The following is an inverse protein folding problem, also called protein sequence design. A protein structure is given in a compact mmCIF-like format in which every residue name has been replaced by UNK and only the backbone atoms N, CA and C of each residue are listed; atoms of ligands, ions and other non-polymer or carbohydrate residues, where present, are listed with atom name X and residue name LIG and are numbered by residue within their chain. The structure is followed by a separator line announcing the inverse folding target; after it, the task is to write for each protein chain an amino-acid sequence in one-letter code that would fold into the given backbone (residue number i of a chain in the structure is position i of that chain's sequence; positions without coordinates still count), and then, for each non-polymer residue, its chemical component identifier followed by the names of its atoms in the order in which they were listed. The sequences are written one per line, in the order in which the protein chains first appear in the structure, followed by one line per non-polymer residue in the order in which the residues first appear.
data_IF_869232336055
#
_entry.id   IF_869232336055
#
_cell.length_a   1.000
_cell.length_b   1.000
_cell.length_c   1.000
_cell.angle_alpha   90.00
_cell.angle_beta   90.00
_cell.angle_gamma   90.00
#
_symmetry.space_group_name_H-M   'P 1'
#
loop_
_entity.id
_entity.type
_entity.pdbx_description
1 polymer ?
#
# COMPACT_ATOMS: atom_id res chain seq x y z
N UNK A 1 0.53 27.51 23.94
CA UNK A 1 0.22 26.20 22.73
C UNK A 1 1.81 25.47 22.65
N UNK A 2 1.79 24.15 22.90
CA UNK A 2 3.24 23.55 22.69
C UNK A 2 2.49 22.62 21.59
N UNK A 3 2.73 23.04 20.13
CA UNK A 3 2.76 22.15 18.71
C UNK A 3 3.81 21.23 19.00
N UNK A 4 3.68 19.83 19.68
CA UNK A 4 4.43 18.75 19.51
C UNK A 4 4.23 17.90 18.13
N UNK A 5 5.32 18.68 16.70
CA UNK A 5 5.51 17.82 15.69
C UNK A 5 5.47 16.60 15.40
N UNK A 6 5.95 15.62 16.50
CA UNK A 6 6.30 14.19 16.53
C UNK A 6 5.13 13.55 16.68
N UNK A 7 4.21 14.10 17.65
CA UNK A 7 2.97 12.84 18.04
C UNK A 7 1.95 13.43 16.66
N UNK A 8 1.79 13.66 15.65
CA UNK A 8 0.86 14.06 13.97
C UNK A 8 1.16 13.12 13.45
N UNK A 9 2.38 12.07 13.31
CA UNK A 9 2.19 11.22 12.38
C UNK A 9 2.12 9.89 12.54
N UNK A 10 0.65 9.43 12.18
CA UNK A 10 0.63 7.82 12.20
C UNK A 10 1.08 6.52 11.05
N UNK A 11 1.74 5.62 11.91
CA UNK A 11 1.72 4.89 10.63
C UNK A 11 0.89 4.13 10.45
N UNK A 12 1.03 3.44 8.88
CA UNK A 12 -0.42 2.72 8.53
C UNK A 12 0.61 1.52 7.17
N UNK A 13 0.44 0.50 7.91
CA UNK A 13 0.92 -0.54 6.91
C UNK A 13 -0.65 -1.02 6.24
N UNK A 14 -0.27 -1.67 5.06
CA UNK A 14 -1.00 -1.58 4.03
C UNK A 14 -0.76 -3.20 3.37
N UNK A 15 -2.13 -3.77 3.53
CA UNK A 15 -2.03 -5.24 2.49
C UNK A 15 -3.07 -5.15 1.86
N UNK A 16 -3.04 -5.41 0.24
CA UNK A 16 -4.43 -5.42 -0.39
C UNK A 16 -4.26 -6.93 -1.10
N UNK A 17 -5.84 -7.17 -1.35
CA UNK A 17 -5.95 -8.32 -1.96
C UNK A 17 -6.36 -7.79 -3.46
N UNK A 18 -5.73 -8.12 -4.27
CA UNK A 18 -6.19 -7.84 -5.75
C UNK A 18 -6.72 -8.81 -6.64
N UNK A 19 -7.53 -8.96 -7.14
CA UNK A 19 -8.36 -9.91 -8.15
C UNK A 19 -8.25 -9.63 -9.44
N UNK A 20 -7.71 -10.20 -10.38
CA UNK A 20 -7.83 -10.59 -12.04
C UNK A 20 -9.17 -11.17 -12.45
N UNK A 21 -10.18 -10.52 -12.76
CA UNK A 21 -11.08 -11.44 -13.63
C UNK A 21 -10.47 -11.62 -15.01
N UNK A 22 -10.23 -13.09 -15.04
CA UNK A 22 -9.20 -13.78 -16.36
C UNK A 22 -10.91 -13.17 -17.50
N UNK A 23 -10.60 -13.00 -18.34
CA UNK A 23 -11.58 -12.64 -19.90
C UNK A 23 -11.23 -14.08 -20.35
N UNK A 24 -11.86 -15.20 -20.58
CA UNK A 24 -12.25 -16.14 -21.27
C UNK A 24 -11.97 -15.80 -22.64
N UNK A 25 -11.14 -15.63 -23.36
CA UNK A 25 -10.86 -15.82 -25.04
C UNK A 25 -10.98 -15.04 -25.75
N UNK A 26 -11.53 -13.50 -25.06
CA UNK A 26 -11.29 -12.44 -26.21
C UNK A 26 -10.10 -11.37 -26.03
N UNK A 27 -9.63 -10.69 -26.95
CA UNK A 27 -8.91 -9.33 -26.58
C UNK A 27 -8.58 -8.73 -25.58
N UNK A 28 -7.71 -8.16 -25.22
CA UNK A 28 -7.78 -7.27 -23.57
C UNK A 28 -8.58 -6.24 -23.79
N UNK A 29 -10.00 -6.48 -22.72
CA UNK A 29 -11.08 -5.62 -22.89
C UNK A 29 -10.77 -4.26 -21.58
N UNK A 30 -11.36 -3.37 -21.93
CA UNK A 30 -11.13 -2.50 -20.56
C UNK A 30 -11.99 -2.95 -19.51
N UNK A 31 -12.52 -3.80 -19.49
CA UNK A 31 -13.52 -4.60 -18.33
C UNK A 31 -12.23 -5.54 -17.73
N UNK A 32 -11.32 -5.94 -18.55
CA UNK A 32 -10.45 -6.76 -17.63
C UNK A 32 -8.91 -5.97 -16.67
N UNK A 33 -9.94 -5.05 -15.92
CA UNK A 33 -9.07 -4.32 -15.24
C UNK A 33 -9.05 -4.94 -13.69
N UNK A 34 -7.96 -4.32 -12.83
CA UNK A 34 -7.28 -5.63 -11.50
C UNK A 34 -8.32 -4.91 -11.25
N UNK A 35 -9.35 -5.65 -9.95
CA UNK A 35 -9.79 -5.31 -9.11
C UNK A 35 -9.24 -4.94 -7.71
N UNK A 36 -9.49 -4.12 -6.80
CA UNK A 36 -9.62 -4.52 -5.21
C UNK A 36 -10.77 -5.16 -4.26
N UNK A 37 -10.26 -5.86 -3.63
CA UNK A 37 -11.27 -7.20 -3.73
C UNK A 37 -11.41 -7.31 -2.11
N UNK A 38 -9.99 -6.56 -1.09
CA UNK A 38 -9.89 -6.62 -0.15
C UNK A 38 -8.72 -5.47 0.37
N UNK A 39 -8.86 -4.42 1.29
CA UNK A 39 -7.62 -3.78 2.18
C UNK A 39 -7.94 -3.93 3.33
N UNK A 40 -6.12 -4.66 4.37
CA UNK A 40 -6.01 -4.57 5.31
C UNK A 40 -5.42 -3.46 6.00
N UNK A 41 -5.36 -2.69 6.74
CA UNK A 41 -4.83 -1.95 7.21
C UNK A 41 -4.09 -1.91 8.75
N UNK A 42 -3.08 -1.73 9.60
CA UNK A 42 -2.62 -1.40 10.85
C UNK A 42 -2.26 -0.41 10.58
N UNK A 43 -3.07 0.50 11.56
CA UNK A 43 -2.29 2.10 12.06
C UNK A 43 -1.92 2.25 13.45
N UNK A 44 -1.24 2.84 13.55
CA UNK A 44 -0.32 2.89 14.58
C UNK A 44 -0.08 4.50 15.19
N UNK A 45 -0.61 5.25 16.14
CA UNK A 45 -0.44 6.24 16.37
C UNK A 45 0.40 6.77 17.36
N UNK A 46 1.02 6.31 17.62
CA UNK A 46 2.28 5.74 18.78
C UNK A 46 2.16 5.16 20.38
N UNK A 47 0.44 5.25 20.28
CA UNK A 47 -0.07 4.73 22.23
C UNK A 47 -0.42 3.05 21.65
N UNK A 48 -1.25 3.45 20.09
CA UNK A 48 -2.40 2.22 19.87
C UNK A 48 -2.17 1.61 18.02
N UNK A 49 -1.79 0.30 18.39
CA UNK A 49 -2.48 -0.29 16.88
C UNK A 49 -4.29 -0.75 16.93
N UNK A 50 -4.48 0.00 15.85
CA UNK A 50 -5.73 -0.10 15.52
C UNK A 50 -5.76 -1.33 13.90
N UNK A 51 -6.45 -2.31 14.04
CA UNK A 51 -6.63 -3.55 12.82
C UNK A 51 -7.85 -2.69 12.02
N UNK A 52 -7.56 -2.58 11.06
CA UNK A 52 -8.97 -2.27 9.93
C UNK A 52 -9.48 -3.26 8.86
N UNK A 53 -10.01 -4.24 8.37
CA UNK A 53 -10.12 -4.36 7.39
C UNK A 53 -11.10 -4.09 6.28
N UNK A 54 -11.17 -3.81 5.28
CA UNK A 54 -11.98 -2.87 4.45
C UNK A 54 -12.56 -4.61 2.98
N UNK A 55 -13.67 -4.59 3.07
CA UNK A 55 -13.97 -6.27 2.42
C UNK A 55 -15.37 -6.25 1.81
N UNK A 56 -15.81 -5.10 1.74
CA UNK A 56 -17.05 -4.44 1.11
C UNK A 56 -17.36 -5.52 -0.73
N UNK A 57 -18.43 -6.00 -0.66
CA UNK A 57 -18.70 -6.84 -1.91
C UNK A 57 -18.68 -5.82 -3.06
N UNK A 58 -18.97 -4.61 -3.27
CA UNK A 58 -18.98 -3.26 -4.24
C UNK A 58 -17.58 -2.56 -3.67
N UNK A 59 -16.65 -2.91 -4.50
CA UNK A 59 -15.20 -1.56 -4.51
C UNK A 59 -15.74 -0.75 -4.41
N UNK A 60 -16.44 0.33 -5.03
CA UNK A 60 -16.83 1.52 -4.27
C UNK A 60 -16.85 2.24 -2.91
N UNK A 61 -17.74 1.27 -2.12
CA UNK A 61 -17.80 1.52 -1.02
C UNK A 61 -16.58 0.98 -0.11
N UNK A 62 -15.58 -0.10 -0.72
CA UNK A 62 -14.93 -0.16 0.43
C UNK A 62 -13.44 0.59 0.12
N UNK A 63 -13.44 1.77 -1.31
CA UNK A 63 -12.66 2.20 -1.31
C UNK A 63 -13.15 3.30 -0.82
N UNK A 64 -13.98 3.88 -0.62
CA UNK A 64 -14.81 4.95 -0.07
C UNK A 64 -14.33 5.00 2.06
N UNK A 65 -14.45 3.72 2.00
CA UNK A 65 -14.55 3.87 3.92
C UNK A 65 -12.84 3.89 3.68
N UNK A 66 -12.08 2.96 3.35
CA UNK A 66 -10.21 3.02 2.73
C UNK A 66 -10.02 4.88 3.16
N UNK A 67 -10.53 5.12 2.17
CA UNK A 67 -10.08 7.32 1.95
C UNK A 67 -10.57 7.86 3.20
N UNK A 68 -11.70 7.65 3.61
CA UNK A 68 -12.24 7.82 5.07
C UNK A 68 -11.41 7.69 6.47
N UNK A 69 -10.78 6.20 6.40
CA UNK A 69 -9.62 6.04 7.31
C UNK A 69 -8.33 6.63 7.34
N UNK A 70 -7.59 7.23 5.61
CA UNK A 70 -6.68 7.89 5.86
C UNK A 70 -6.69 9.39 6.05
N UNK A 71 -5.42 9.50 6.91
CA UNK A 71 -5.22 10.79 6.79
C UNK A 71 -4.26 11.30 6.18
N UNK A 72 -4.03 13.06 6.01
CA UNK A 72 -3.32 13.08 4.95
C UNK A 72 -1.60 13.46 5.47
N UNK A 73 -1.77 12.93 7.01
CA UNK A 73 -0.16 12.72 7.91
C UNK A 73 0.14 11.40 7.81
N UNK A 74 -0.72 10.38 7.23
CA UNK A 74 -0.50 9.36 7.75
C UNK A 74 1.22 8.76 6.78
N UNK A 75 2.19 7.50 7.48
CA UNK A 75 3.52 7.01 6.80
C UNK A 75 2.58 5.51 6.09
N UNK A 76 2.76 5.36 4.98
CA UNK A 76 2.06 4.44 4.48
C UNK A 76 3.86 3.45 4.35
N UNK A 77 3.35 2.12 4.99
CA UNK A 77 3.82 1.26 4.56
C UNK A 77 3.36 -0.09 3.81
N UNK A 78 3.87 -0.45 2.84
CA UNK A 78 3.12 -1.49 1.78
C UNK A 78 4.38 -2.27 0.77
N UNK A 79 3.81 -3.62 0.28
CA UNK A 79 4.82 -3.88 -0.20
C UNK A 79 4.69 -3.79 -1.61
N UNK A 80 5.22 -3.06 -2.67
CA UNK A 80 5.50 -2.77 -4.07
C UNK A 80 4.17 -1.30 -4.06
N UNK A 81 4.52 -0.38 -2.87
CA UNK A 81 3.54 0.43 -2.42
C UNK A 81 3.05 1.28 -3.40
N UNK A 82 4.34 1.85 -4.75
CA UNK A 82 3.67 3.05 -5.66
C UNK A 82 3.22 2.15 -6.35
N UNK A 83 2.79 0.48 -7.00
CA UNK A 83 2.00 0.17 -7.73
C UNK A 83 0.99 -0.06 -7.35
N UNK A 84 0.80 -0.73 -5.84
CA UNK A 84 -1.01 -0.83 -5.53
C UNK A 84 -1.40 0.65 -4.67
N UNK A 85 -0.53 1.53 -4.06
CA UNK A 85 -1.67 3.17 -4.36
C UNK A 85 -1.84 3.33 -6.00
N UNK A 86 -1.23 3.56 -7.07
CA UNK A 86 -1.71 3.63 -7.83
C UNK A 86 -3.15 2.49 -8.43
N UNK A 87 -2.86 1.54 -8.24
CA UNK A 87 -3.71 0.83 -8.68
C UNK A 87 -5.61 1.44 -7.79
N UNK A 88 -4.93 1.82 -6.23
CA UNK A 88 -5.87 2.35 -5.89
C UNK A 88 -6.75 3.58 -5.93
N UNK A 89 -5.99 4.66 -6.96
CA UNK A 89 -6.69 5.58 -7.27
C UNK A 89 -6.63 5.43 -8.43
N UNK A 90 -6.31 4.72 -9.62
CA UNK A 90 -7.24 4.49 -10.34
C UNK A 90 -8.72 3.55 -10.58
N UNK A 91 -8.50 2.69 -9.50
CA UNK A 91 -9.94 2.22 -9.40
C UNK A 91 -10.86 3.39 -8.93
N UNK A 92 -10.68 4.29 -7.94
CA UNK A 92 -11.52 4.95 -7.30
C UNK A 92 -11.72 6.04 -8.06
N UNK A 93 -10.66 6.52 -9.38
CA UNK A 93 -11.16 7.74 -10.26
C UNK A 93 -12.39 6.80 -11.12
N UNK A 94 -12.60 6.01 -11.67
CA UNK A 94 -13.10 4.96 -12.16
C UNK A 94 -14.26 4.54 -11.68
N UNK A 95 -14.72 4.67 -10.55
CA UNK A 95 -15.58 4.70 -9.90
C UNK A 95 -16.31 5.56 -9.25
N UNK A 96 -15.90 6.47 -9.33
CA UNK A 96 -16.36 8.06 -8.98
C UNK A 96 -16.05 8.36 -7.11
N UNK A 97 -15.03 7.69 -6.83
CA UNK A 97 -14.93 7.81 -5.73
C UNK A 97 -13.66 8.26 -5.37
N UNK A 98 -13.28 9.41 -4.41
CA UNK A 98 -12.57 10.66 -4.30
C UNK A 98 -12.03 10.94 -2.99
N UNK A 99 -11.25 10.51 -2.38
CA UNK A 99 -10.53 11.06 -1.26
C UNK A 99 -10.94 12.68 -0.85
N UNK A 100 -11.16 12.74 0.42
CA UNK A 100 -12.04 13.95 1.15
C UNK A 100 -11.62 15.61 0.62
N UNK A 101 -11.59 16.61 0.22
CA UNK A 101 -11.11 17.82 -0.03
C UNK A 101 -9.72 18.29 0.81
N UNK A 102 -9.82 17.94 1.97
CA UNK A 102 -8.83 17.69 3.13
C UNK A 102 -7.33 16.82 2.94
N UNK A 103 -7.85 16.00 1.84
CA UNK A 103 -6.62 15.09 1.40
C UNK A 103 -6.26 16.08 0.07
N UNK A 104 -5.13 16.92 0.77
CA UNK A 104 -4.49 17.25 -0.35
C UNK A 104 -3.82 15.37 -1.38
N UNK A 105 -4.39 15.26 -2.30
CA UNK A 105 -4.12 14.23 -3.52
C UNK A 105 -3.10 14.55 -3.29
N UNK A 106 -2.56 15.30 -3.84
CA UNK A 106 -0.68 15.64 -3.79
C UNK A 106 0.09 15.19 -2.85
N UNK A 107 -0.62 15.69 -1.59
CA UNK A 107 0.06 15.65 -0.25
C UNK A 107 0.08 13.44 0.23
N UNK A 108 -1.18 13.01 -0.54
CA UNK A 108 -1.00 11.71 -0.01
C UNK A 108 -0.70 11.27 -1.32
N UNK A 109 -0.03 11.76 -2.14
CA UNK A 109 1.29 11.47 -3.18
C UNK A 109 2.45 11.75 -2.60
N UNK A 110 2.71 12.44 -1.52
CA UNK A 110 3.88 12.68 -0.43
C UNK A 110 4.15 12.20 0.60
N UNK A 111 3.15 11.03 1.05
CA UNK A 111 3.40 10.29 1.91
C UNK A 111 4.73 9.36 1.98
N UNK A 112 5.91 9.64 3.26
CA UNK A 112 6.54 8.98 3.19
C UNK A 112 6.15 7.19 3.13
N UNK A 113 6.38 7.10 1.69
CA UNK A 113 5.87 5.72 0.71
C UNK A 113 7.17 4.79 1.26
N UNK A 114 6.74 3.95 2.02
CA UNK A 114 8.36 2.66 2.25
C UNK A 114 7.72 1.47 1.58
N UNK A 115 8.46 0.82 0.76
CA UNK A 115 8.22 -0.38 -0.06
C UNK A 115 8.41 -1.74 0.45
N UNK A 116 7.71 -2.05 1.39
CA UNK A 116 8.71 -3.33 2.51
C UNK A 116 8.72 -4.34 1.19
N UNK A 117 8.58 -4.69 0.56
CA UNK A 117 8.87 -5.65 -0.99
C UNK A 117 10.51 -5.23 -1.08
N UNK A 118 10.52 -4.33 -1.36
CA UNK A 118 12.24 -3.84 -1.22
C UNK A 118 13.05 -3.76 -0.39
N UNK A 119 12.70 -3.81 1.13
CA UNK A 119 13.24 -4.08 2.12
C UNK A 119 13.68 -5.38 2.53
N UNK A 120 12.95 -6.39 2.03
CA UNK A 120 12.61 -7.78 1.83
C UNK A 120 14.15 -8.70 0.70
N UNK A 121 13.94 -7.90 -0.47
CA UNK A 121 14.51 -8.64 -1.95
C UNK A 121 16.25 -7.78 -1.67
N UNK A 122 16.28 -5.98 -1.09
CA UNK A 122 17.80 -5.71 -0.98
C UNK A 122 18.69 -6.65 0.20
N UNK A 123 17.79 -6.58 1.35
CA UNK A 123 18.37 -7.85 2.32
C UNK A 123 18.59 -9.33 2.06
N UNK A 124 17.72 -9.88 1.29
CA UNK A 124 18.27 -10.67 0.41
C UNK A 124 19.63 -11.33 -0.51
N UNK A 125 19.76 -10.23 -1.36
CA UNK A 125 20.76 -10.42 -2.41
C UNK A 125 22.20 -9.87 -1.55
N UNK A 126 21.91 -9.59 -0.54
CA UNK A 126 23.16 -8.66 0.56
C UNK A 126 23.69 -10.29 1.20
N UNK A 127 22.60 -11.26 1.69
CA UNK A 127 23.02 -12.37 2.47
C UNK A 127 23.58 -13.23 1.55
N UNK A 128 22.89 -13.41 0.05
CA UNK A 128 23.20 -14.51 -0.73
C UNK A 128 24.70 -13.97 -1.42
N UNK A 129 25.33 -12.59 -1.42
CA UNK A 129 26.68 -12.23 -1.55
C UNK A 129 27.31 -12.71 -0.42
N UNK A 130 26.91 -12.76 0.72
CA UNK A 130 28.24 -12.63 1.59
C UNK A 130 28.47 -14.43 2.23
N UNK A 131 27.51 -14.91 1.83
CA UNK A 131 27.59 -16.76 1.43
C UNK A 131 28.17 -17.13 0.10
N UNK A 132 28.14 -16.41 -0.63
CA UNK A 132 29.19 -16.66 -2.12
C UNK A 132 30.61 -16.37 -1.70
N UNK A 133 30.99 -15.40 -1.32
CA UNK A 133 32.20 -14.53 -0.34
C UNK A 133 32.73 -15.77 0.19
N UNK A 134 32.32 -15.98 1.33
CA UNK A 134 32.51 -17.24 2.20
C UNK A 134 32.78 -18.55 1.67
N UNK A 135 31.99 -19.01 0.67
CA UNK A 135 32.66 -20.23 -0.02
C UNK A 135 33.72 -19.94 -0.95
N UNK A 136 34.32 -19.05 -1.48
CA UNK A 136 35.24 -18.60 -2.12
C UNK A 136 36.61 -18.35 -1.15
N UNK A 137 36.50 -18.55 0.32
CA UNK A 137 37.42 -18.22 0.57
C UNK A 137 38.44 -20.04 1.36
N UNK A 138 37.89 -20.76 1.22
CA UNK A 138 38.30 -22.39 1.12
C UNK A 138 38.44 -22.65 -0.30
N UNK A 139 39.54 -22.59 -0.89
CA UNK A 139 39.78 -23.39 -1.55
C UNK A 139 40.51 -24.85 -1.19
N UNK A 140 39.77 -26.29 -1.42
CA UNK A 140 39.96 -27.58 -1.21
C UNK A 140 41.39 -27.88 -1.56
#
# INVERSE_FOLDING_TARGET
MLFEPTKSKRNVVLALQIVRTASRKSAPSIADSPRISRIAALFCDHERITERLFDDRDEAVLLLRFWQAIRPSDRIFCADVVKRLALVRKRSWRLGVLPSIEIDIRQVYKPELYDTQKMWSENSTAVDRKIGAEYNQHPS
#
